data_IF_526743290719
#
_entry.id   IF_526743290719
#
_cell.length_a   1.000
_cell.length_b   1.000
_cell.length_c   1.000
_cell.angle_alpha   90.00
_cell.angle_beta   90.00
_cell.angle_gamma   90.00
#
_symmetry.space_group_name_H-M   'P 1'
#
loop_
_entity.id
_entity.type
_entity.pdbx_description
1 polymer ?
#
# COMPACT_ATOMS: atom_id res chain seq x y z
N UNK A 1 -12.63 3.55 -6.27
CA UNK A 1 -11.33 4.42 -6.18
C UNK A 1 -10.40 3.25 -5.63
N UNK A 2 -9.07 2.64 -6.02
CA UNK A 2 -7.87 1.83 -5.58
C UNK A 2 -6.63 2.66 -5.57
N UNK A 3 -6.70 3.34 -3.88
CA UNK A 3 -5.89 4.24 -4.42
C UNK A 3 -5.38 3.67 -2.61
N UNK A 4 -3.73 4.14 -2.53
CA UNK A 4 -3.18 3.68 -1.42
C UNK A 4 -3.15 4.90 -0.43
N UNK A 5 -3.74 5.39 0.67
CA UNK A 5 -3.84 6.52 1.20
C UNK A 5 -2.55 6.62 2.42
N UNK A 6 -1.59 7.40 2.83
CA UNK A 6 -0.73 7.94 4.01
C UNK A 6 -2.00 7.87 5.29
N UNK A 7 -1.83 6.67 6.37
CA UNK A 7 -2.17 6.81 7.16
C UNK A 7 -2.22 7.84 8.43
N UNK A 8 -1.36 9.17 8.20
CA UNK A 8 -1.02 9.90 8.68
C UNK A 8 -1.29 11.00 8.24
N UNK A 9 -1.29 11.53 7.15
CA UNK A 9 -1.74 12.56 6.59
C UNK A 9 -3.01 12.45 5.76
N UNK A 10 -3.77 11.01 5.16
CA UNK A 10 -4.76 11.35 4.57
C UNK A 10 -4.61 11.35 3.49
N UNK A 11 -3.55 11.72 2.69
CA UNK A 11 -3.51 12.37 1.92
C UNK A 11 -2.93 10.52 0.71
N UNK A 12 -3.26 10.63 -0.77
CA UNK A 12 -2.91 9.83 -1.54
C UNK A 12 -1.52 10.27 -1.91
N UNK A 13 -0.77 8.93 -1.49
CA UNK A 13 0.49 8.15 -2.09
C UNK A 13 0.52 7.51 -3.47
N UNK A 14 0.03 6.70 -3.79
CA UNK A 14 0.01 6.23 -4.50
C UNK A 14 -1.20 4.89 -5.20
N UNK A 15 -1.66 4.45 -6.41
CA UNK A 15 -2.54 3.47 -6.61
C UNK A 15 -1.85 2.45 -6.63
N UNK A 16 -3.28 1.51 -6.08
CA UNK A 16 -2.83 -0.34 -5.73
C UNK A 16 -2.24 -0.75 -6.80
N UNK A 17 -2.65 -0.44 -8.26
CA UNK A 17 -1.96 -0.88 -9.29
C UNK A 17 -0.73 -0.95 -8.94
N UNK A 18 -0.20 -0.13 -9.23
CA UNK A 18 0.78 0.53 -9.42
C UNK A 18 1.50 0.12 -8.34
N UNK A 19 1.49 -0.16 -7.23
CA UNK A 19 2.14 -0.93 -5.88
C UNK A 19 2.06 -2.69 -6.08
N UNK A 20 1.52 -2.75 -6.90
CA UNK A 20 1.15 -4.43 -7.13
C UNK A 20 2.49 -4.65 -8.37
N UNK A 21 2.08 -3.56 -9.51
CA UNK A 21 2.99 -3.77 -10.14
C UNK A 21 4.32 -3.69 -10.11
N UNK A 22 5.16 -2.90 -9.11
CA UNK A 22 6.48 -2.41 -8.22
C UNK A 22 6.42 -4.16 -7.55
N UNK A 23 5.45 -4.46 -6.78
CA UNK A 23 5.79 -5.41 -5.87
C UNK A 23 6.00 -7.10 -6.04
N UNK A 24 5.03 -7.05 -7.70
CA UNK A 24 5.17 -8.41 -8.68
C UNK A 24 6.79 -8.48 -8.99
N UNK A 25 7.14 -6.61 -9.31
CA UNK A 25 8.92 -7.11 -10.05
C UNK A 25 9.79 -6.94 -9.18
N UNK A 26 9.42 -7.14 -7.56
CA UNK A 26 10.23 -6.27 -6.77
C UNK A 26 10.91 -7.90 -5.68
N UNK A 27 11.73 -8.59 -5.98
CA UNK A 27 12.41 -9.78 -5.17
C UNK A 27 11.79 -9.71 -4.03
N UNK A 28 12.17 -8.49 -3.13
CA UNK A 28 11.55 -8.24 -1.27
C UNK A 28 10.55 -8.09 -1.30
N UNK A 29 9.68 -7.80 -2.08
CA UNK A 29 8.31 -7.51 -1.91
C UNK A 29 8.11 -6.67 -1.09
N UNK A 30 8.86 -5.43 -0.67
CA UNK A 30 8.39 -4.70 -0.05
C UNK A 30 8.93 -2.91 -0.94
N UNK A 31 8.30 -1.93 -0.73
CA UNK A 31 8.31 -0.65 -1.61
C UNK A 31 8.79 0.13 -0.27
N UNK A 32 9.77 1.03 -0.37
CA UNK A 32 10.02 2.16 0.38
C UNK A 32 10.14 3.30 -0.05
N UNK A 33 9.34 4.57 0.60
CA UNK A 33 9.55 5.57 -0.14
C UNK A 33 8.69 6.99 0.80
N UNK A 34 8.52 8.02 0.38
CA UNK A 34 8.03 9.05 1.13
C UNK A 34 7.13 10.18 0.91
N UNK A 35 6.28 10.15 1.66
CA UNK A 35 4.85 10.74 1.28
C UNK A 35 4.98 12.30 1.40
N UNK A 36 4.31 12.95 -0.01
CA UNK A 36 4.23 14.55 0.31
C UNK A 36 4.21 15.28 1.85
N UNK A 37 3.48 14.70 2.50
CA UNK A 37 3.53 15.47 4.21
C UNK A 37 5.09 15.05 4.44
N UNK A 38 6.47 14.44 4.06
CA UNK A 38 7.32 14.32 4.75
C UNK A 38 7.52 13.17 5.25
N UNK A 39 6.75 12.44 5.72
CA UNK A 39 6.58 10.81 6.62
C UNK A 39 7.18 9.76 5.49
N UNK A 40 8.35 9.53 6.19
CA UNK A 40 8.34 7.99 5.22
C UNK A 40 7.52 7.17 5.41
N UNK A 41 7.25 6.18 4.68
CA UNK A 41 6.56 4.85 4.80
C UNK A 41 6.60 3.63 3.64
N UNK A 42 6.65 2.23 4.29
CA UNK A 42 6.86 1.16 3.83
C UNK A 42 5.46 0.60 3.83
N UNK A 43 5.44 0.03 2.38
CA UNK A 43 3.95 -0.97 1.78
C UNK A 43 4.66 -1.82 1.36
N UNK A 44 4.26 -3.36 2.19
CA UNK A 44 4.57 -4.89 1.83
C UNK A 44 3.23 -5.32 1.60
N UNK A 45 3.19 -6.29 0.78
CA UNK A 45 2.16 -7.27 0.31
C UNK A 45 2.24 -9.09 0.56
N UNK A 46 1.99 -8.78 2.20
CA UNK A 46 2.29 -10.34 2.89
C UNK A 46 1.59 -11.47 2.43
N UNK A 47 0.56 -11.10 1.70
CA UNK A 47 -0.38 -11.84 1.08
C UNK A 47 -1.10 -11.15 -0.38
N UNK A 48 -1.40 -11.86 -1.21
CA UNK A 48 -1.83 -11.21 -2.70
C UNK A 48 -2.80 -10.33 -2.93
N UNK A 49 -3.75 -10.49 -1.26
CA UNK A 49 -4.85 -9.64 -1.42
C UNK A 49 -4.99 -8.45 0.04
N UNK A 50 -3.99 -8.38 0.24
CA UNK A 50 -3.36 -7.73 1.32
C UNK A 50 -2.01 -6.59 0.82
N UNK A 51 -2.32 -5.18 0.84
CA UNK A 51 -1.05 -4.63 1.40
C UNK A 51 -0.99 -4.11 2.83
N UNK A 52 0.02 -3.56 3.36
CA UNK A 52 0.50 -2.87 4.55
C UNK A 52 1.21 -2.31 4.31
N UNK A 53 0.90 -0.78 5.18
CA UNK A 53 1.35 0.52 4.88
C UNK A 53 2.02 0.71 6.17
N UNK A 54 2.61 0.95 6.22
CA UNK A 54 3.25 1.84 7.79
C UNK A 54 4.46 2.57 7.02
N UNK A 55 4.25 3.78 8.66
CA UNK A 55 5.01 5.34 8.31
C UNK A 55 5.76 4.89 9.46
N UNK A 56 7.18 6.14 9.16
CA UNK A 56 7.99 6.19 10.53
C UNK A 56 7.92 6.84 11.56
N UNK A 57 6.47 7.11 11.46
CA UNK A 57 5.67 7.62 12.84
C UNK A 57 4.53 6.58 13.74
N UNK A 58 5.18 5.11 12.94
CA UNK A 58 4.48 3.93 13.53
C UNK A 58 3.09 3.84 13.57
N UNK A 59 2.56 4.72 12.34
CA UNK A 59 0.88 4.15 12.20
C UNK A 59 1.44 3.11 11.24
N UNK A 60 0.31 2.08 11.39
CA UNK A 60 0.29 1.08 10.54
C UNK A 60 -0.94 1.16 9.57
N UNK A 61 -1.28 1.08 8.30
CA UNK A 61 -2.72 0.73 7.99
C UNK A 61 -2.67 -0.59 7.03
N UNK A 62 -3.84 -1.87 7.10
CA UNK A 62 -4.25 -2.51 6.44
C UNK A 62 -4.97 -2.82 5.34
N UNK A 63 -4.96 -2.50 4.15
CA UNK A 63 -5.56 -2.10 2.86
C UNK A 63 -6.18 -3.82 2.36
N UNK A 64 -7.20 -4.33 2.48
CA UNK A 64 -7.55 -5.54 1.76
C UNK A 64 -7.90 -5.11 0.44
N UNK A 65 -7.40 -5.95 -0.93
CA UNK A 65 -7.99 -5.68 -1.77
C UNK A 65 -8.95 -7.22 -2.23
N UNK A 66 -10.18 -6.28 -1.55
CA UNK A 66 -11.50 -7.05 -1.86
C UNK A 66 -11.63 -8.27 -3.49
N UNK A 67 -11.14 -8.98 -4.22
CA UNK A 67 -12.00 -9.14 -5.50
C UNK A 67 -13.12 -9.69 -5.28
N UNK A 68 -13.60 -8.80 -4.86
CA UNK A 68 -15.06 -8.93 -5.24
C UNK A 68 -16.26 -8.79 -6.37
N UNK A 69 -15.95 -8.94 -7.36
CA UNK A 69 -17.05 -9.81 -8.01
C UNK A 69 -16.84 -10.67 -8.01
N UNK A 70 -17.52 -12.02 -6.65
CA UNK A 70 -17.73 -13.28 -6.81
C UNK A 70 -19.19 -12.69 -7.15
N UNK A 71 -19.21 -13.61 -8.57
CA UNK A 71 -20.80 -13.59 -9.40
C UNK A 71 -21.54 -14.58 -8.37
N UNK A 72 -23.07 -14.52 -8.43
CA UNK A 72 -24.14 -15.70 -8.59
C UNK A 72 -24.65 -15.38 -9.93
#
# INVERSE_FOLDING_TARGET
>A
MNEMICPSCGKMIMSITEVERILSNTFSKVLLSRCLCGEAFEIRSPTRNLFEISTSSGKRLKQFIDDAEGTP
#
